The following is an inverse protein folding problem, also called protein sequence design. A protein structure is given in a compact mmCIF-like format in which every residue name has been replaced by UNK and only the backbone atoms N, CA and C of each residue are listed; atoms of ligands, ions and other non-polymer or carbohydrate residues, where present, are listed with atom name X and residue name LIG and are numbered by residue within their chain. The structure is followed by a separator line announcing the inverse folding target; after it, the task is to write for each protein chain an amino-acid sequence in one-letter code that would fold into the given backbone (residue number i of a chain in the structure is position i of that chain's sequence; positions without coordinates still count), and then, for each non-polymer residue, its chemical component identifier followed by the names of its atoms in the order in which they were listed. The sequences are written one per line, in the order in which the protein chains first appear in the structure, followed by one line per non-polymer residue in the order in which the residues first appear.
data_IF_150142833422
#
_entry.id   IF_150142833422
#
_cell.length_a   1.000
_cell.length_b   1.000
_cell.length_c   1.000
_cell.angle_alpha   90.00
_cell.angle_beta   90.00
_cell.angle_gamma   90.00
#
_symmetry.space_group_name_H-M   'P 1'
#
loop_
_entity.id
_entity.type
_entity.pdbx_description
1 polymer ?
#
# COMPACT_ATOMS: atom_id res chain seq x y z
N UNK A 1 6.35 2.81 -3.62
CA UNK A 1 5.13 1.93 -4.88
C UNK A 1 4.13 3.29 -4.20
N UNK A 2 3.59 3.82 -3.44
CA UNK A 2 2.32 4.76 -3.07
C UNK A 2 2.59 5.95 -4.18
N UNK A 3 3.91 6.37 -5.01
CA UNK A 3 3.48 7.39 -5.89
C UNK A 3 3.26 6.88 -7.18
N UNK A 4 2.95 5.20 -7.37
CA UNK A 4 2.38 4.87 -8.57
C UNK A 4 0.73 5.20 -8.60
N UNK A 5 -0.17 4.95 -7.67
CA UNK A 5 -1.43 5.16 -7.35
C UNK A 5 -1.76 6.81 -7.83
N UNK A 6 -0.94 7.73 -7.35
CA UNK A 6 -1.40 9.17 -7.47
C UNK A 6 -0.92 9.20 -9.17
N UNK A 7 0.12 8.44 -9.61
CA UNK A 7 -0.09 9.07 -11.44
C UNK A 7 -1.05 8.11 -12.07
N UNK A 8 -1.66 7.32 -11.87
CA UNK A 8 -2.65 6.84 -12.47
C UNK A 8 -4.24 7.37 -12.05
N UNK A 9 -4.10 8.40 -11.15
CA UNK A 9 -5.43 9.43 -11.10
C UNK A 9 -5.58 10.77 -11.90
N UNK A 10 -4.07 11.18 -12.50
CA UNK A 10 -4.31 11.99 -13.29
C UNK A 10 -4.77 11.64 -14.89
N UNK A 11 -5.53 10.18 -14.78
CA UNK A 11 -6.11 9.97 -16.00
C UNK A 11 -7.76 9.47 -15.68
N UNK A 12 -7.80 10.02 -14.58
CA UNK A 12 -8.84 9.48 -14.22
C UNK A 12 -10.02 10.91 -14.18
N UNK A 13 -9.76 12.19 -14.73
CA UNK A 13 -10.81 13.68 -14.61
C UNK A 13 -12.00 12.95 -14.95
N UNK A 14 -13.15 13.68 -13.57
CA UNK A 14 -14.53 13.31 -13.50
C UNK A 14 -14.85 11.89 -12.77
N UNK A 15 -13.95 11.16 -12.12
CA UNK A 15 -13.95 10.35 -11.48
C UNK A 15 -13.90 10.40 -9.81
N UNK A 16 -15.24 10.03 -8.85
CA UNK A 16 -14.79 10.30 -7.13
C UNK A 16 -13.56 9.08 -6.87
N UNK A 17 -12.28 9.20 -6.44
CA UNK A 17 -11.47 8.55 -6.53
C UNK A 17 -10.96 8.48 -4.63
N UNK A 18 -10.19 7.14 -4.09
CA UNK A 18 -10.20 7.16 -2.82
C UNK A 18 -8.70 6.29 -2.84
N UNK A 19 -8.46 6.98 -2.24
CA UNK A 19 -6.84 6.40 -2.24
C UNK A 19 -6.58 6.06 -0.28
N UNK A 20 -6.58 5.03 -0.33
CA UNK A 20 -6.66 3.64 1.51
C UNK A 20 -4.54 3.54 1.61
N UNK A 21 -4.44 4.50 2.90
CA UNK A 21 -3.24 4.28 3.17
C UNK A 21 -3.64 2.61 4.10
N UNK A 22 -3.38 1.30 3.37
CA UNK A 22 -3.31 0.45 4.12
C UNK A 22 -2.04 -0.36 4.50
N UNK A 23 -0.45 0.13 4.27
CA UNK A 23 1.37 0.17 5.11
C UNK A 23 0.19 0.59 6.76
N UNK A 24 0.13 -0.32 7.44
CA UNK A 24 0.19 -0.32 8.58
C UNK A 24 1.13 -0.08 9.21
N UNK A 25 2.34 -0.44 9.12
CA UNK A 25 3.85 -0.46 9.54
C UNK A 25 5.07 0.32 9.48
N UNK A 26 4.39 0.68 8.18
CA UNK A 26 5.19 1.52 7.71
C UNK A 26 4.39 3.08 6.91
N UNK A 27 3.56 3.34 7.39
CA UNK A 27 2.58 4.98 6.69
C UNK A 27 3.22 5.77 5.22
N UNK A 28 3.68 5.78 4.66
CA UNK A 28 4.17 7.07 3.52
C UNK A 28 3.26 7.60 2.85
N UNK A 29 2.25 7.50 3.02
CA UNK A 29 1.46 8.33 2.03
C UNK A 29 1.29 9.97 2.53
N UNK A 30 1.28 10.12 3.91
CA UNK A 30 1.36 11.47 4.12
C UNK A 30 2.93 12.24 3.87
N UNK A 31 4.16 11.32 3.81
CA UNK A 31 4.87 11.95 3.41
C UNK A 31 4.77 12.42 1.95
N UNK A 32 4.08 11.47 1.05
CA UNK A 32 4.45 12.13 -0.46
C UNK A 32 3.59 13.10 -0.35
N UNK A 33 2.46 12.88 0.32
CA UNK A 33 0.78 13.82 -0.02
C UNK A 33 1.62 15.33 0.37
N UNK A 34 2.78 15.14 1.61
CA UNK A 34 3.06 16.69 2.18
C UNK A 34 2.41 16.81 3.64
N UNK A 35 1.58 16.19 3.66
CA UNK A 35 1.00 16.13 4.98
C UNK A 35 1.69 16.04 6.28
N UNK A 36 1.24 16.83 7.08
CA UNK A 36 2.05 16.47 8.74
C UNK A 36 1.56 15.78 9.84
N UNK A 37 1.86 14.43 9.94
CA UNK A 37 0.65 14.00 10.53
C UNK A 37 1.08 14.43 11.83
N UNK A 38 -0.18 14.49 12.55
CA UNK A 38 -0.15 14.75 14.45
C UNK A 38 -0.21 13.26 14.90
N UNK A 39 0.26 13.59 16.11
CA UNK A 39 -0.10 12.12 17.42
C UNK A 39 -1.16 11.74 17.31
N UNK A 40 -2.19 12.41 17.15
CA UNK A 40 -3.70 12.24 17.84
C UNK A 40 -4.86 11.85 16.49
N UNK A 41 -3.93 12.04 15.28
CA UNK A 41 -4.72 12.07 13.79
C UNK A 41 -4.97 10.44 13.86
N UNK A 42 -6.13 10.11 13.73
CA UNK A 42 -7.30 8.84 13.19
C UNK A 42 -7.60 8.69 11.52
N UNK A 43 -6.94 7.42 11.16
CA UNK A 43 -7.09 7.34 10.20
C UNK A 43 -7.95 5.63 9.78
N UNK A 44 -7.22 4.92 9.14
CA UNK A 44 -7.66 3.12 9.06
C UNK A 44 -7.58 2.61 10.10
N UNK A 45 -6.42 2.35 10.62
CA UNK A 45 -6.37 2.09 12.05
C UNK A 45 -7.31 1.89 13.40
N UNK A 46 -7.60 3.40 12.99
CA UNK A 46 -8.64 3.99 14.34
C UNK A 46 -10.33 3.45 14.05
N UNK A 47 -10.40 3.65 12.37
CA UNK A 47 -11.65 3.39 12.39
C UNK A 47 -12.20 1.44 12.39
N UNK A 48 -10.74 0.51 12.38
CA UNK A 48 -10.87 -0.57 12.51
C UNK A 48 -11.33 -1.07 13.57
N UNK A 49 -10.92 -0.51 14.66
CA UNK A 49 -10.76 -0.56 15.94
C UNK A 49 -12.29 -0.32 16.96
N UNK A 50 -12.14 1.00 16.54
CA UNK A 50 -13.38 1.82 16.76
C UNK A 50 -14.27 2.11 15.92
N UNK A 51 -14.99 1.12 15.99
CA UNK A 51 -16.83 0.93 14.66
C UNK A 51 -17.68 2.25 15.27
N UNK A 52 -17.69 3.13 16.16
CA UNK A 52 -18.26 4.14 16.45
C UNK A 52 -17.81 5.09 15.55
N UNK A 53 -16.77 5.64 14.86
CA UNK A 53 -16.46 6.41 14.04
C UNK A 53 -16.76 6.33 12.77
N UNK A 54 -17.27 7.86 12.94
CA UNK A 54 -17.81 7.93 11.21
C UNK A 54 -16.51 7.86 10.42
N UNK A 55 -16.54 6.63 9.05
CA UNK A 55 -15.54 6.95 7.92
C UNK A 55 -15.35 8.25 7.45
N UNK A 56 -16.39 8.78 7.14
CA UNK A 56 -16.07 10.25 6.41
C UNK A 56 -15.63 11.45 7.04
N UNK A 57 -15.95 11.32 8.36
CA UNK A 57 -15.33 12.41 9.16
C UNK A 57 -13.27 12.30 9.11
N UNK A 58 -12.87 11.02 8.28
CA UNK A 58 -11.62 10.52 8.47
C UNK A 58 -10.96 10.40 7.07
N UNK A 59 -11.79 11.08 6.49
CA UNK A 59 -11.40 11.32 5.04
C UNK A 59 -10.72 12.53 4.70
N UNK A 60 -9.63 12.69 4.20
CA UNK A 60 -8.95 13.76 3.67
C UNK A 60 -9.22 14.47 2.26
N UNK A 61 -9.30 15.69 1.59
CA UNK A 61 -9.19 16.34 0.21
C UNK A 61 -7.93 16.56 -0.05
N UNK A 62 -7.22 16.10 -0.73
CA UNK A 62 -6.22 16.75 -1.62
C UNK A 62 -6.20 16.90 -2.39
N UNK A 63 -5.59 18.63 -2.65
CA UNK A 63 -5.49 19.24 -3.89
C UNK A 63 -4.01 19.00 -4.40
N UNK A 64 -3.45 18.06 -5.75
CA UNK A 64 -2.62 17.87 -6.35
C UNK A 64 -2.82 18.84 -7.10
N UNK A 65 -1.47 18.25 -8.01
CA UNK A 65 -0.92 19.29 -9.70
C UNK A 65 -2.31 18.24 -10.45
N UNK A 66 -2.97 17.74 -10.38
CA UNK A 66 -3.71 17.07 -11.51
C UNK A 66 -4.66 18.09 -11.23
N UNK A 67 -5.85 17.88 -12.34
CA UNK A 67 -7.15 18.14 -12.57
C UNK A 67 -8.29 17.41 -11.29
N UNK A 68 -8.15 18.08 -10.76
CA UNK A 68 -9.67 17.25 -9.43
C UNK A 68 -8.94 17.01 -8.04
N UNK A 69 -9.72 16.49 -7.21
CA UNK A 69 -9.68 16.21 -6.28
C UNK A 69 -9.23 14.22 -5.68
N UNK A 70 -8.37 14.68 -4.42
CA UNK A 70 -7.86 13.16 -4.53
C UNK A 70 -8.38 13.03 -2.98
N UNK A 71 -9.60 11.89 -2.85
CA UNK A 71 -9.46 11.49 -1.22
C UNK A 71 -8.86 10.61 -0.61
N UNK A 72 -8.29 11.13 0.63
CA UNK A 72 -7.64 9.70 1.25
C UNK A 72 -7.52 9.25 2.75
N UNK A 73 -8.23 8.31 2.45
CA UNK A 73 -7.77 7.68 3.83
C UNK A 73 -6.44 7.45 4.49
N UNK A 74 -5.95 7.93 5.42
CA UNK A 74 -4.70 8.04 5.94
C UNK A 74 -4.74 6.80 6.84
N UNK A 75 -3.39 6.36 7.17
CA UNK A 75 -3.59 4.91 7.26
C UNK A 75 -3.60 5.30 9.46
N UNK A 76 -3.54 6.22 9.98
CA UNK A 76 -3.47 6.07 11.20
C UNK A 76 -2.31 5.77 12.41
N UNK A 77 -2.56 5.37 13.25
CA UNK A 77 -1.58 5.51 14.60
C UNK A 77 -1.17 3.95 14.00
N UNK A 78 -0.24 3.59 14.64
CA UNK A 78 0.49 2.08 14.00
C UNK A 78 -0.37 1.11 15.18
N UNK A 79 -0.73 0.12 14.59
CA UNK A 79 -1.91 -0.83 15.43
C UNK A 79 -0.38 -1.94 15.43
N UNK A 80 -0.48 -2.80 16.93
CA UNK A 80 0.69 -3.89 17.38
C UNK A 80 0.01 -5.19 15.90
N UNK A 81 -1.39 -4.96 15.71
CA UNK A 81 -1.85 -6.44 14.99
C UNK A 81 -2.31 -5.84 13.52
N UNK A 82 -1.29 -5.61 12.49
CA UNK A 82 -1.68 -4.99 11.43
C UNK A 82 -2.56 -5.74 10.39
N UNK A 83 -1.96 -7.53 10.31
CA UNK A 83 -2.22 -8.24 9.48
C UNK A 83 -3.73 -8.76 9.96
N UNK A 84 -4.23 -8.74 11.15
CA UNK A 84 -5.86 -9.13 11.76
C UNK A 84 -6.30 -8.23 11.54
N UNK A 85 -6.26 -6.74 11.68
CA UNK A 85 -7.33 -5.64 11.69
C UNK A 85 -7.11 -5.72 9.92
N UNK A 86 -6.78 -5.73 8.82
CA UNK A 86 -6.81 -5.31 7.93
C UNK A 86 -7.36 -7.11 7.03
N UNK A 87 -7.43 -8.08 7.58
CA UNK A 87 -8.04 -9.17 7.71
C UNK A 87 -9.87 -8.95 8.04
N UNK A 88 -10.04 -8.64 9.14
CA UNK A 88 -11.25 -8.34 10.15
C UNK A 88 -12.36 -8.04 9.12
N UNK A 89 -13.42 -8.20 9.58
CA UNK A 89 -14.96 -7.53 9.47
C UNK A 89 -15.40 -6.42 9.12
N UNK A 90 -14.28 -5.53 10.32
CA UNK A 90 -14.60 -3.97 9.80
C UNK A 90 -13.85 -3.50 9.01
N UNK A 91 -12.55 -4.15 8.28
CA UNK A 91 -12.00 -3.93 7.31
C UNK A 91 -13.61 -4.35 5.57
N UNK A 92 -13.92 -5.12 5.96
CA UNK A 92 -14.24 -5.67 5.20
C UNK A 92 -16.56 -4.30 5.10
N UNK A 93 -16.47 -4.55 5.89
CA UNK A 93 -17.87 -3.50 6.34
C UNK A 93 -17.29 -1.79 5.87
N UNK A 94 -16.32 -1.55 6.01
CA UNK A 94 -15.71 -0.19 5.80
C UNK A 94 -15.59 -0.32 4.28
N UNK A 95 -14.91 -0.87 3.57
CA UNK A 95 -14.94 -0.80 2.28
C UNK A 95 -16.37 -1.00 1.30
N UNK A 96 -17.48 -2.03 1.88
CA UNK A 96 -18.66 -2.36 1.48
C UNK A 96 -19.36 -0.46 1.28
N UNK A 97 -19.51 -0.47 2.58
CA UNK A 97 -19.41 1.52 2.35
C UNK A 97 -19.13 2.39 1.73
N UNK A 98 -17.47 2.22 1.30
CA UNK A 98 -16.90 3.21 0.96
C UNK A 98 -17.46 3.10 -0.80
N UNK A 99 -17.53 1.85 -1.38
CA UNK A 99 -17.85 1.20 -2.69
C UNK A 99 -18.88 2.29 -3.09
N UNK A 100 -19.99 2.65 -2.07
CA UNK A 100 -20.97 3.60 -2.66
C UNK A 100 -20.94 4.98 -2.69
N UNK A 101 -19.79 5.28 -2.42
CA UNK A 101 -19.19 6.96 -2.76
C UNK A 101 -17.92 7.17 -3.76
N UNK A 102 -17.59 5.91 -4.46
CA UNK A 102 -16.47 6.08 -5.20
C UNK A 102 -16.62 5.44 -6.23
N UNK A 103 -15.84 5.68 -7.24
CA UNK A 103 -15.86 4.81 -8.49
C UNK A 103 -14.49 4.33 -8.83
N UNK A 104 -13.46 4.54 -7.81
CA UNK A 104 -12.44 3.53 -7.67
C UNK A 104 -11.42 3.77 -6.78
N UNK A 105 -11.41 2.71 -6.02
CA UNK A 105 -10.61 2.60 -4.63
C UNK A 105 -8.80 2.09 -4.85
N UNK A 106 -8.46 2.98 -4.29
CA UNK A 106 -7.13 2.39 -4.76
C UNK A 106 -6.32 1.79 -2.86
N UNK A 107 -5.70 1.05 -3.06
CA UNK A 107 -5.83 0.44 -1.40
C UNK A 107 -4.02 0.25 -1.60
N UNK A 108 -3.28 1.44 -1.11
CA UNK A 108 -1.65 0.77 -0.85
C UNK A 108 -1.14 0.46 0.39
N UNK A 109 -0.30 -0.77 0.26
CA UNK A 109 -0.12 -1.38 1.15
C UNK A 109 1.24 -1.93 1.27
N UNK A 110 1.47 -2.32 2.19
CA UNK A 110 3.32 -3.16 2.74
C UNK A 110 3.54 -4.00 1.58
N UNK A 111 5.04 -4.03 1.04
CA UNK A 111 5.47 -4.88 -0.06
C UNK A 111 5.48 -6.47 0.64
N UNK A 112 4.57 -6.86 -0.54
CA UNK A 112 4.51 -8.18 -0.11
C UNK A 112 5.36 -9.01 0.69
N UNK A 113 6.21 -8.89 -0.18
CA UNK A 113 7.57 -10.10 0.32
C UNK A 113 8.49 -9.73 1.68
N UNK A 114 8.21 -8.73 1.86
CA UNK A 114 8.79 -8.31 3.63
C UNK A 114 7.75 -8.72 4.88
N UNK A 115 6.60 -8.82 3.99
CA UNK A 115 5.18 -8.49 5.37
C UNK A 115 3.66 -9.28 4.32
N UNK A 116 3.40 -10.34 5.26
CA UNK A 116 1.97 -10.90 5.21
C UNK A 116 1.10 -10.21 4.97
N UNK A 117 0.66 -8.53 5.72
CA UNK A 117 -0.17 -8.20 6.08
C UNK A 117 -1.02 -7.38 5.03
N UNK A 118 -0.22 -7.73 3.34
CA UNK A 118 -0.85 -7.49 2.37
C UNK A 118 -1.42 -8.65 1.70
N UNK A 119 -1.40 -9.98 2.27
CA UNK A 119 -2.18 -11.20 1.75
C UNK A 119 -3.44 -11.12 1.81
N UNK A 120 -3.88 -10.69 3.42
CA UNK A 120 -5.64 -10.41 3.50
C UNK A 120 -6.41 -9.43 2.42
N UNK A 121 -5.82 -8.67 1.75
CA UNK A 121 -6.40 -7.47 1.36
C UNK A 121 -6.41 -8.06 -0.38
N UNK A 122 -5.54 -8.95 -0.87
CA UNK A 122 -6.24 -9.66 -2.37
C UNK A 122 -7.27 -9.73 -2.61
N UNK A 123 -8.34 -10.57 -1.62
CA UNK A 123 -9.47 -11.06 -1.08
C UNK A 123 -10.55 -9.29 -1.71
N UNK A 124 -10.33 -8.47 -1.63
CA UNK A 124 -11.29 -7.64 -1.88
C UNK A 124 -10.85 -6.62 -3.17
N UNK A 125 -9.85 -6.87 -3.90
CA UNK A 125 -9.60 -6.28 -4.90
C UNK A 125 -9.90 -6.90 -6.33
N UNK A 126 -10.58 -5.98 -7.62
CA UNK A 126 -10.56 -6.56 -8.42
C UNK A 126 -9.63 -6.46 -9.21
N UNK A 127 -8.48 -6.24 -9.64
CA UNK A 127 -7.58 -5.79 -10.29
C UNK A 127 -6.16 -5.55 -8.77
N UNK A 128 -5.45 -6.46 -8.99
CA UNK A 128 -4.15 -6.58 -8.06
C UNK A 128 -2.72 -5.90 -8.95
N UNK A 129 -2.30 -5.05 -9.06
CA UNK A 129 -1.01 -4.36 -9.03
C UNK A 129 0.29 -4.85 -8.19
N UNK A 130 0.79 -5.67 -8.96
CA UNK A 130 2.77 -5.89 -8.23
C UNK A 130 3.82 -4.32 -9.16
N UNK A 131 3.79 -4.09 -8.44
CA UNK A 131 5.04 -3.09 -8.43
C UNK A 131 6.25 -3.32 -8.64
N UNK A 132 7.24 -3.51 -9.39
CA UNK A 132 8.67 -4.07 -9.44
C UNK A 132 9.45 -2.55 -9.69
N UNK A 133 10.92 -2.41 -9.66
CA UNK A 133 11.55 -1.30 -9.86
C UNK A 133 12.72 -2.27 -10.83
N UNK A 134 13.05 -1.32 -11.39
CA UNK A 134 13.99 -1.68 -12.49
C UNK A 134 15.25 -1.53 -11.78
N UNK A 135 16.29 -2.22 -11.82
CA UNK A 135 17.87 -2.29 -11.62
C UNK A 135 17.60 -2.48 -9.83
N UNK A 136 17.18 -2.72 -9.29
CA UNK A 136 16.13 -2.81 -7.86
C UNK A 136 15.83 -4.10 -7.65
N UNK A 137 14.82 -4.70 -7.87
CA UNK A 137 14.01 -5.72 -7.42
C UNK A 137 14.74 -7.00 -8.12
N UNK A 138 14.89 -8.23 -7.44
CA UNK A 138 15.44 -9.51 -8.31
C UNK A 138 14.80 -10.17 -8.52
N UNK A 139 15.11 -10.62 -10.06
CA UNK A 139 14.33 -11.54 -10.59
C UNK A 139 14.08 -13.14 -9.99
N UNK A 140 14.64 -13.09 -9.10
CA UNK A 140 14.04 -14.30 -8.23
C UNK A 140 12.59 -14.36 -7.76
N UNK A 141 12.44 -12.85 -7.13
CA UNK A 141 11.10 -13.15 -7.02
C UNK A 141 9.88 -13.32 -7.90
N UNK A 142 9.74 -13.68 -9.22
CA UNK A 142 8.77 -14.10 -10.13
C UNK A 142 8.20 -15.81 -9.98
N UNK A 143 8.89 -16.02 -9.24
CA UNK A 143 8.86 -17.70 -8.95
C UNK A 143 7.48 -17.55 -8.20
N UNK A 144 7.73 -16.89 -6.81
CA UNK A 144 7.12 -16.20 -5.15
C UNK A 144 6.24 -15.72 -6.02
N UNK A 145 5.70 -14.40 -6.98
CA UNK A 145 4.74 -13.80 -7.27
C UNK A 145 3.62 -15.01 -8.28
N UNK A 146 4.26 -15.70 -8.81
CA UNK A 146 3.67 -16.76 -9.86
C UNK A 146 2.35 -18.16 -9.05
N UNK A 147 3.34 -17.86 -8.12
CA UNK A 147 3.02 -18.96 -6.97
C UNK A 147 1.87 -17.91 -6.12
N UNK A 148 2.39 -17.21 -6.13
CA UNK A 148 1.05 -16.08 -4.66
C UNK A 148 -0.30 -16.12 -5.60
N UNK A 149 -0.33 -15.47 -7.15
CA UNK A 149 -1.01 -15.62 -7.73
C UNK A 149 -2.26 -16.81 -8.24
N UNK A 150 -1.23 -18.29 -8.23
CA UNK A 150 -2.20 -19.55 -8.30
C UNK A 150 -2.91 -19.85 -7.29
N UNK A 151 -2.03 -19.62 -6.02
CA UNK A 151 -2.28 -20.02 -4.65
C UNK A 151 -3.89 -19.12 -4.11
N UNK A 152 -3.75 -17.88 -4.56
CA UNK A 152 -4.63 -17.10 -3.61
C UNK A 152 -5.73 -17.04 -5.10
N UNK A 153 -5.51 -17.44 -6.29
CA UNK A 153 -6.83 -17.61 -7.42
C UNK A 153 -7.04 -16.24 -8.24
N UNK A 154 -6.05 -15.18 -8.10
CA UNK A 154 -6.01 -13.89 -8.28
C UNK A 154 -6.13 -13.77 -9.72
N UNK A 155 -7.36 -13.15 -10.46
CA UNK A 155 -8.29 -13.57 -11.58
C UNK A 155 -7.78 -12.65 -12.57
N UNK A 156 -7.48 -10.84 -11.75
CA UNK A 156 -6.97 -9.61 -12.69
C UNK A 156 -5.89 -9.63 -11.80
N UNK A 157 -4.59 -9.73 -12.61
CA UNK A 157 -3.22 -9.29 -12.17
C UNK A 157 -2.31 -8.34 -13.21
N UNK A 158 -1.61 -7.52 -12.77
CA UNK A 158 -0.93 -5.93 -13.42
C UNK A 158 0.51 -6.36 -13.11
N UNK A 159 1.39 -6.53 -13.88
CA UNK A 159 3.06 -6.22 -13.54
C UNK A 159 2.60 -4.84 -13.57
N UNK A 160 3.67 -3.95 -12.94
CA UNK A 160 4.05 -2.69 -13.03
C UNK A 160 5.48 -2.52 -12.67
N UNK A 161 6.84 -1.92 -13.89
CA UNK A 161 7.79 -1.68 -13.39
C UNK A 161 8.20 -0.49 -13.66
N UNK A 162 8.52 0.22 -11.99
CA UNK A 162 8.86 1.47 -11.95
C UNK A 162 10.53 1.71 -12.12
N UNK A 163 10.42 2.90 -12.45
CA UNK A 163 11.79 3.27 -12.44
C UNK A 163 13.18 2.87 -13.50
N UNK A 164 12.44 3.03 -14.61
CA UNK A 164 13.07 2.85 -15.60
C UNK A 164 13.63 3.69 -16.32
N UNK A 165 15.00 3.53 -16.53
CA UNK A 165 16.13 5.11 -17.09
C UNK A 165 15.62 4.89 -18.55
N UNK A 166 15.24 6.09 -18.72
CA UNK A 166 14.81 6.64 -20.11
C UNK A 166 16.21 7.35 -20.38
N UNK A 167 17.33 6.55 -21.79
CA UNK A 167 18.61 7.61 -22.12
C UNK A 167 18.52 8.82 -21.62
N UNK A 168 19.80 9.50 -21.74
CA UNK A 168 20.43 10.28 -21.39
C UNK A 168 19.97 11.90 -22.21
N UNK A 169 18.49 12.31 -21.93
CA UNK A 169 18.23 13.92 -22.12
C UNK A 169 17.04 13.87 -21.36
N UNK A 170 16.87 13.44 -20.05
CA UNK A 170 15.30 14.00 -19.03
C UNK A 170 16.31 14.63 -17.97
N UNK A 171 17.35 15.80 -17.74
CA UNK A 171 17.46 16.27 -17.02
C UNK A 171 16.48 17.61 -16.40
N UNK A 172 15.77 16.78 -15.48
CA UNK A 172 15.16 16.91 -14.36
C UNK A 172 14.95 16.31 -13.14
N UNK A 173 16.44 17.06 -12.59
CA UNK A 173 16.21 16.21 -11.35
C UNK A 173 15.16 16.66 -9.76
N UNK A 174 14.17 15.57 -10.54
CA UNK A 174 13.58 15.47 -8.73
C UNK A 174 13.93 14.38 -7.41
N UNK A 175 15.24 15.15 -7.31
CA UNK A 175 16.01 14.44 -5.78
C UNK A 175 14.77 14.76 -4.79
N UNK A 176 14.00 13.11 -4.79
CA UNK A 176 13.64 12.61 -3.34
C UNK A 176 14.53 11.23 -3.48
N UNK A 177 15.74 11.34 -3.01
CA UNK A 177 16.55 10.06 -2.72
C UNK A 177 15.36 9.27 -1.08
N UNK A 178 14.15 8.72 -1.72
CA UNK A 178 13.97 8.05 -0.49
C UNK A 178 14.90 7.17 -0.08
N UNK A 179 15.79 7.35 0.44
CA UNK A 179 16.09 6.77 1.81
C UNK A 179 15.46 5.51 2.42
N UNK A 180 15.07 4.30 1.92
CA UNK A 180 14.08 3.34 2.74
C UNK A 180 15.58 2.99 3.62
N UNK A 181 15.55 3.51 4.89
CA UNK A 181 16.51 2.63 5.39
C UNK A 181 15.83 1.36 6.32
N UNK A 182 16.92 0.39 6.03
CA UNK A 182 16.66 -1.26 5.92
C UNK A 182 17.22 -1.44 7.21
N UNK A 183 16.59 -0.86 8.04
CA UNK A 183 16.27 -0.94 9.42
C UNK A 183 15.58 -2.20 9.78
N UNK A 184 14.19 -2.89 8.82
CA UNK A 184 13.49 -3.91 8.92
C UNK A 184 14.52 -5.22 8.94
N UNK A 185 15.97 -5.12 8.42
CA UNK A 185 16.72 -6.06 8.18
C UNK A 185 17.32 -6.89 9.88
N UNK A 186 16.95 -6.04 11.27
CA UNK A 186 17.68 -6.53 11.95
C UNK A 186 16.96 -7.21 13.27
N UNK A 187 15.38 -6.96 13.03
CA UNK A 187 15.03 -7.18 14.23
C UNK A 187 13.95 -8.19 13.83
N UNK A 188 14.03 -9.46 13.14
CA UNK A 188 13.38 -10.33 12.87
C UNK A 188 14.61 -11.72 12.71
N UNK A 189 15.30 -12.39 14.19
CA UNK A 189 15.50 -13.46 14.27
C UNK A 189 14.62 -14.73 13.70
N UNK A 190 15.01 -15.14 12.69
CA UNK A 190 15.00 -16.16 11.63
C UNK A 190 15.49 -17.49 13.05
N UNK A 191 14.87 -17.81 14.23
CA UNK A 191 15.35 -18.58 14.57
C UNK A 191 14.81 -20.13 13.73
N UNK A 192 15.15 -20.78 12.77
CA UNK A 192 15.07 -22.05 12.31
C UNK A 192 16.54 -22.48 12.32
N UNK A 193 16.63 -23.50 13.76
CA UNK A 193 17.50 -24.29 13.51
C UNK A 193 16.99 -25.52 12.97
N UNK A 194 17.43 -25.87 11.69
CA UNK A 194 17.93 -26.90 11.34
C UNK A 194 19.02 -27.84 12.01
N UNK A 195 18.88 -28.82 13.56
CA UNK A 195 19.67 -29.72 13.60
C UNK A 195 20.06 -30.43 12.53
N UNK A 196 21.76 -30.32 12.23
CA UNK A 196 22.14 -31.37 11.53
C UNK A 196 22.73 -32.40 12.40
N UNK A 197 22.48 -33.55 12.87
CA UNK A 197 23.03 -34.57 13.45
C UNK A 197 23.68 -35.07 12.27
N UNK A 198 25.30 -35.28 12.12
CA UNK A 198 26.03 -36.18 12.03
C UNK A 198 27.32 -36.13 12.56
N UNK A 199 28.06 -37.09 12.77
CA UNK A 199 29.08 -37.71 13.49
C UNK A 199 30.57 -37.41 13.18
#
# INVERSE_FOLDING_TARGET
AASIPIRLLENLSGKKVLLIGADLRNPQIHNILGYKRKSKDKGLSSLLVDSALNPKAHISKVMGSFEGTLDVLYSGPIPPNPAELLGSKAFTDLLDLLKNDYDYIFIDSAPLLLVSDSIPLIKYADLVLYTTRADYTDKKIAPFVLKLIKDKEIKNFGLVLNGIKTGARSYYQYGYSYRYSYAYQYNYGYGYGYGSDDK
#
